data_IF_658127995562
#
_entry.id   IF_658127995562
#
_cell.length_a   1.000
_cell.length_b   1.000
_cell.length_c   1.000
_cell.angle_alpha   90.00
_cell.angle_beta   90.00
_cell.angle_gamma   90.00
#
_symmetry.space_group_name_H-M   'P 1'
#
loop_
_entity.id
_entity.type
_entity.pdbx_description
1 polymer ?
#
# COMPACT_ATOMS: atom_id res chain seq x y z
N UNK A 1 -5.45 -19.51 6.29
CA UNK A 1 -5.64 -18.01 6.61
C UNK A 1 -4.49 -17.54 7.84
N UNK A 2 -4.33 -16.51 7.88
CA UNK A 2 -3.52 -15.71 8.82
C UNK A 2 -1.67 -16.06 8.57
N UNK A 3 -1.40 -16.75 7.34
CA UNK A 3 -0.21 -16.85 6.60
C UNK A 3 0.59 -16.09 6.86
N UNK A 4 1.44 -15.22 7.12
CA UNK A 4 2.94 -14.52 6.52
C UNK A 4 3.99 -15.19 6.02
N UNK A 5 4.09 -14.52 4.67
CA UNK A 5 5.70 -14.96 4.46
C UNK A 5 7.18 -14.49 4.49
N UNK A 6 7.18 -14.75 6.10
CA UNK A 6 8.17 -14.63 6.73
C UNK A 6 10.16 -14.06 6.30
N UNK A 7 9.88 -15.12 5.37
CA UNK A 7 11.30 -14.99 5.05
C UNK A 7 11.59 -14.13 3.22
N UNK A 8 10.02 -13.47 3.06
CA UNK A 8 9.85 -12.31 1.87
C UNK A 8 9.84 -11.21 2.86
N UNK A 9 9.44 -11.29 4.03
CA UNK A 9 9.10 -10.20 4.67
C UNK A 9 10.63 -9.81 5.44
N UNK A 10 11.43 -10.78 5.55
CA UNK A 10 12.66 -10.36 6.04
C UNK A 10 13.51 -10.06 4.92
N UNK A 11 13.59 -10.87 3.67
CA UNK A 11 14.22 -10.16 2.44
C UNK A 11 13.85 -9.22 2.24
N UNK A 12 12.80 -8.26 2.18
CA UNK A 12 12.48 -7.17 1.73
C UNK A 12 13.31 -6.01 3.13
N UNK A 13 12.51 -6.39 3.93
CA UNK A 13 13.40 -5.90 5.18
C UNK A 13 15.39 -5.04 5.17
N UNK A 14 15.80 -6.56 4.73
CA UNK A 14 17.14 -6.46 4.15
C UNK A 14 17.38 -5.46 3.27
N UNK A 15 16.79 -5.33 2.07
CA UNK A 15 17.05 -4.42 0.81
C UNK A 15 16.16 -3.21 1.25
N UNK A 16 15.72 -2.80 1.94
CA UNK A 16 15.39 -1.18 2.13
C UNK A 16 16.34 -1.05 3.26
N UNK A 17 16.78 -1.71 4.71
CA UNK A 17 17.78 -1.31 5.42
C UNK A 17 19.42 -1.07 4.72
N UNK A 18 19.71 -1.94 3.34
CA UNK A 18 20.49 -1.67 2.59
C UNK A 18 20.34 -0.07 1.47
N UNK A 19 19.06 -0.03 0.71
CA UNK A 19 19.10 0.92 0.63
C UNK A 19 19.32 2.18 1.23
N UNK A 20 18.28 2.28 2.62
CA UNK A 20 18.76 3.83 3.49
C UNK A 20 20.58 3.47 4.39
N UNK A 21 21.06 2.76 3.43
CA UNK A 21 22.89 2.46 4.07
C UNK A 21 23.28 3.28 2.93
N UNK A 22 22.71 2.87 1.46
CA UNK A 22 23.63 3.74 0.77
C UNK A 22 23.03 5.28 0.54
N UNK A 23 21.95 5.77 0.51
CA UNK A 23 21.97 6.68 0.36
C UNK A 23 20.68 7.30 2.06
N UNK A 24 21.55 8.07 2.47
CA UNK A 24 21.21 8.41 3.67
C UNK A 24 19.85 9.91 3.59
N UNK A 25 20.04 10.04 2.53
CA UNK A 25 18.84 11.27 2.14
C UNK A 25 17.61 10.73 1.70
N UNK A 26 17.24 9.27 1.61
CA UNK A 26 16.21 8.60 1.70
C UNK A 26 15.41 8.31 2.74
N UNK A 27 13.79 9.37 2.75
CA UNK A 27 13.19 8.97 3.70
C UNK A 27 11.95 8.23 3.30
N UNK A 28 11.05 7.14 4.29
CA UNK A 28 10.17 6.14 3.56
C UNK A 28 9.02 6.25 4.35
N UNK A 29 8.18 6.34 3.85
CA UNK A 29 6.70 5.75 4.46
C UNK A 29 6.32 4.04 3.74
N UNK A 30 6.22 3.11 4.98
CA UNK A 30 6.09 1.83 4.79
C UNK A 30 4.80 1.51 4.81
N UNK A 31 4.31 0.69 4.03
CA UNK A 31 2.52 0.60 3.77
C UNK A 31 2.31 -1.20 3.40
N UNK A 32 2.18 -1.97 4.21
CA UNK A 32 2.00 -3.23 3.85
C UNK A 32 0.52 -3.92 3.41
N UNK A 33 0.26 -4.66 2.40
CA UNK A 33 -1.17 -5.12 2.89
C UNK A 33 -2.21 -5.79 3.68
N UNK A 34 -2.61 -6.18 3.23
CA UNK A 34 -3.67 -7.21 4.58
C UNK A 34 -3.41 -8.59 4.42
N UNK A 35 -3.44 -9.06 3.00
CA UNK A 35 -3.09 -10.22 3.18
C UNK A 35 -4.07 -11.32 3.60
N UNK A 36 -4.01 -12.56 3.75
CA UNK A 36 -5.40 -13.21 4.49
C UNK A 36 -5.55 -13.18 5.82
N UNK A 37 -4.91 -12.12 6.08
CA UNK A 37 -5.09 -11.91 8.21
C UNK A 37 -6.57 -10.80 8.39
N UNK A 38 -6.99 -9.77 7.89
CA UNK A 38 -8.22 -9.46 7.46
C UNK A 38 -9.10 -9.87 6.88
N UNK A 39 -8.72 -10.16 5.63
CA UNK A 39 -9.90 -10.63 5.01
C UNK A 39 -10.61 -11.77 5.64
N UNK A 40 -10.50 -12.78 6.04
CA UNK A 40 -10.69 -13.76 6.34
C UNK A 40 -12.05 -13.15 7.58
N UNK A 41 -11.58 -12.38 8.66
CA UNK A 41 -12.33 -12.28 9.64
C UNK A 41 -14.13 -11.53 8.79
N UNK A 42 -13.11 -10.56 7.43
CA UNK A 42 -14.03 -9.61 7.24
C UNK A 42 -15.05 -9.79 5.91
N UNK A 43 -14.36 -11.58 5.13
CA UNK A 43 -16.16 -11.99 4.80
C UNK A 43 -16.53 -12.61 5.65
N UNK A 44 -16.08 -13.46 6.59
CA UNK A 44 -16.72 -14.27 7.62
C UNK A 44 -18.38 -13.38 8.28
N UNK A 45 -17.81 -12.18 8.97
CA UNK A 45 -18.62 -11.40 8.86
C UNK A 45 -19.47 -9.87 8.14
N UNK A 46 -19.08 -10.14 6.97
CA UNK A 46 -19.60 -9.25 6.14
C UNK A 46 -19.33 -7.44 6.01
N UNK A 47 -18.11 -7.77 6.62
CA UNK A 47 -17.55 -6.38 6.73
C UNK A 47 -17.63 -4.83 5.96
N UNK A 48 -17.43 -5.59 4.23
CA UNK A 48 -17.54 -4.81 3.20
C UNK A 48 -19.17 -4.05 3.24
N UNK A 49 -20.23 -4.43 3.94
CA UNK A 49 -21.42 -4.15 4.63
C UNK A 49 -21.31 -2.91 5.28
N UNK A 50 -20.36 -2.78 6.17
CA UNK A 50 -20.42 -2.28 6.94
C UNK A 50 -21.07 -2.55 8.48
N UNK A 51 -21.58 -1.98 9.76
CA UNK A 51 -21.71 -2.62 10.77
C UNK A 51 -23.30 -2.32 10.75
N UNK A 52 -24.67 -3.48 10.54
CA UNK A 52 -25.74 -3.58 10.38
C UNK A 52 -26.64 -4.12 11.61
N UNK A 53 -25.52 -5.19 11.95
CA UNK A 53 -26.03 -6.32 12.83
C UNK A 53 -24.67 -6.37 14.24
N UNK A 54 -25.39 -6.98 15.42
CA UNK A 54 -24.20 -6.94 16.28
C UNK A 54 -23.32 -7.89 16.37
N UNK A 55 -23.49 -9.18 15.77
CA UNK A 55 -22.08 -9.55 15.42
C UNK A 55 -20.96 -8.79 14.81
N UNK A 56 -21.60 -7.81 13.78
CA UNK A 56 -20.39 -7.74 12.67
C UNK A 56 -19.74 -6.29 13.58
N UNK A 57 -20.44 -5.97 14.80
CA UNK A 57 -19.29 -5.27 16.15
C UNK A 57 -18.30 -5.68 16.21
N UNK A 58 -17.92 -7.20 17.00
CA UNK A 58 -17.60 -7.97 16.78
C UNK A 58 -16.29 -8.14 15.76
N UNK A 59 -17.13 -8.67 14.62
CA UNK A 59 -16.21 -8.70 13.27
C UNK A 59 -15.30 -7.17 13.10
N UNK A 60 -15.86 -5.93 13.38
CA UNK A 60 -15.03 -5.20 13.23
C UNK A 60 -13.52 -5.41 13.69
N UNK A 61 -14.07 -5.48 15.39
CA UNK A 61 -12.64 -5.91 16.40
C UNK A 61 -11.84 -6.83 15.88
N UNK A 62 -12.31 -8.06 15.20
CA UNK A 62 -11.69 -8.91 14.32
C UNK A 62 -10.66 -8.80 13.52
N UNK A 63 -11.44 -8.02 12.79
CA UNK A 63 -10.53 -7.57 11.21
C UNK A 63 -9.70 -6.52 11.35
N UNK A 64 -9.81 -5.75 13.14
CA UNK A 64 -8.82 -4.38 13.25
C UNK A 64 -7.41 -5.36 13.90
N UNK A 65 -8.04 -6.20 14.86
CA UNK A 65 -6.71 -7.02 15.22
C UNK A 65 -6.11 -8.15 14.21
N UNK A 66 -6.57 -8.09 13.53
CA UNK A 66 -5.85 -9.06 12.38
C UNK A 66 -4.62 -8.31 11.48
N UNK A 67 -5.00 -7.37 10.96
CA UNK A 67 -4.81 -6.23 10.02
C UNK A 67 -3.28 -5.67 11.27
N UNK A 68 -3.71 -5.41 12.63
CA UNK A 68 -2.52 -5.11 13.40
C UNK A 68 -1.55 -5.85 13.81
N UNK A 69 -2.08 -7.25 13.44
CA UNK A 69 -0.88 -8.15 13.75
C UNK A 69 -0.05 -8.63 12.52
N UNK A 70 -0.42 -8.96 11.24
CA UNK A 70 0.22 -8.51 10.27
C UNK A 70 1.22 -7.59 10.18
N UNK A 71 0.28 -6.05 10.39
CA UNK A 71 1.24 -4.74 10.75
C UNK A 71 2.53 -5.17 11.59
N UNK A 72 2.67 -5.47 12.88
CA UNK A 72 3.70 -5.87 13.86
C UNK A 72 4.37 -7.02 13.34
N UNK A 73 4.37 -8.25 12.50
CA UNK A 73 5.19 -9.11 11.86
C UNK A 73 5.59 -8.11 10.86
N UNK A 74 5.59 -7.32 9.99
CA UNK A 74 6.56 -6.38 9.20
C UNK A 74 7.34 -5.39 9.93
N UNK A 75 6.45 -5.05 11.35
CA UNK A 75 7.52 -3.82 12.21
C UNK A 75 8.49 -4.88 12.56
N UNK A 76 8.15 -5.67 13.34
CA UNK A 76 9.39 -6.94 13.98
C UNK A 76 10.46 -6.84 12.59
N UNK A 77 10.06 -7.25 11.74
CA UNK A 77 10.99 -7.82 10.82
C UNK A 77 11.93 -6.65 10.42
N UNK A 78 11.45 -5.63 9.98
CA UNK A 78 12.31 -4.14 9.98
C UNK A 78 13.16 -3.80 10.91
N UNK A 79 11.98 -3.66 12.23
CA UNK A 79 13.36 -3.63 13.81
C UNK A 79 14.61 -5.05 13.71
N UNK A 80 14.32 -6.35 13.65
CA UNK A 80 15.31 -6.82 13.56
C UNK A 80 16.81 -6.59 12.93
N UNK A 81 16.22 -6.29 11.43
CA UNK A 81 17.18 -5.01 10.44
C UNK A 81 17.86 -3.62 11.16
N UNK A 82 17.59 -3.46 12.31
CA UNK A 82 17.48 -1.94 12.79
C UNK A 82 17.14 -0.95 12.39
N UNK A 83 16.39 -1.05 11.74
CA UNK A 83 15.10 -0.20 11.10
C UNK A 83 14.87 0.71 11.74
N UNK A 84 14.39 2.04 12.48
CA UNK A 84 13.32 2.49 13.58
C UNK A 84 11.97 2.89 12.90
N UNK A 85 11.45 2.46 12.98
CA UNK A 85 10.52 1.43 12.38
C UNK A 85 9.04 1.56 13.36
N UNK A 86 8.07 2.15 12.91
CA UNK A 86 6.79 1.90 14.55
C UNK A 86 5.71 2.29 13.97
N UNK A 87 4.55 1.40 13.80
CA UNK A 87 3.42 1.48 13.70
C UNK A 87 2.95 2.45 13.46
N UNK A 88 2.15 3.34 12.57
CA UNK A 88 0.99 3.87 12.66
C UNK A 88 -0.51 3.87 11.56
N UNK A 89 -1.09 3.44 13.23
CA UNK A 89 -2.88 2.85 12.39
C UNK A 89 -3.37 3.54 12.49
N UNK A 90 -4.24 3.05 11.51
CA UNK A 90 -5.35 4.01 10.00
C UNK A 90 -6.13 3.79 11.05
N UNK A 91 -6.66 2.79 11.69
CA UNK A 91 -8.11 3.04 12.76
C UNK A 91 -7.80 4.32 13.85
N UNK A 92 -7.15 4.21 14.30
CA UNK A 92 -6.43 5.92 14.90
C UNK A 92 -6.66 7.39 14.40
N UNK A 93 -6.49 7.10 13.15
CA UNK A 93 -5.62 8.28 12.22
C UNK A 93 -7.15 8.66 11.12
N UNK A 94 -7.78 7.61 11.04
CA UNK A 94 -9.15 7.70 10.28
C UNK A 94 -10.42 8.24 10.30
N UNK A 95 -11.21 9.09 9.97
CA UNK A 95 -12.74 8.73 10.06
C UNK A 95 -13.13 8.99 8.93
N UNK A 96 -14.30 8.12 8.17
CA UNK A 96 -14.80 8.16 6.98
C UNK A 96 -16.53 8.49 6.87
N UNK A 97 -16.53 8.96 5.59
CA UNK A 97 -18.28 8.89 5.85
C UNK A 97 -18.47 8.64 4.31
N UNK A 98 -19.10 7.30 4.51
CA UNK A 98 -19.77 6.78 3.10
C UNK A 98 -18.80 5.99 2.29
N UNK A 99 -17.28 5.77 3.05
CA UNK A 99 -16.30 5.22 2.62
C UNK A 99 -15.20 5.96 1.88
N UNK A 100 -15.28 7.62 2.27
CA UNK A 100 -14.23 8.53 1.52
C UNK A 100 -13.93 9.24 3.40
N UNK A 101 -12.51 9.62 3.34
CA UNK A 101 -11.76 9.81 4.40
C UNK A 101 -12.34 11.70 4.15
N UNK A 102 -12.63 11.43 5.87
CA UNK A 102 -13.30 12.83 5.95
C UNK A 102 -12.98 13.37 6.86
N UNK A 103 -12.30 12.94 8.13
CA UNK A 103 -10.95 13.32 9.27
C UNK A 103 -9.93 12.36 8.80
N UNK A 104 -8.54 13.52 9.05
CA UNK A 104 -7.32 12.92 9.48
C UNK A 104 -6.79 13.61 10.13
N UNK A 105 -5.88 12.93 11.34
CA UNK A 105 -5.69 12.96 12.29
C UNK A 105 -3.94 13.15 12.26
N UNK A 106 -2.65 14.30 11.98
CA UNK A 106 -1.56 13.68 11.15
C UNK A 106 -0.81 14.31 11.87
N UNK A 107 -1.02 14.92 13.19
CA UNK A 107 -0.07 15.04 14.14
C UNK A 107 0.93 14.17 14.89
N UNK A 108 1.17 12.68 14.72
CA UNK A 108 1.71 11.64 15.18
C UNK A 108 2.63 11.32 13.73
N UNK A 109 2.27 11.11 12.37
CA UNK A 109 2.97 11.48 10.78
C UNK A 109 3.88 12.41 11.35
N UNK A 110 3.35 13.55 11.62
CA UNK A 110 4.76 14.97 11.18
C UNK A 110 5.73 14.75 12.49
N UNK A 111 5.23 14.39 13.47
CA UNK A 111 6.46 13.69 14.65
C UNK A 111 7.17 12.92 14.34
N UNK A 112 6.56 11.70 14.14
CA UNK A 112 7.56 10.54 13.21
C UNK A 112 8.47 11.30 12.35
N UNK A 113 8.10 11.72 11.09
CA UNK A 113 8.87 12.29 10.06
C UNK A 113 9.76 13.47 10.44
N UNK A 114 10.04 14.05 11.16
CA UNK A 114 10.56 15.32 11.67
C UNK A 114 11.71 14.15 12.85
N UNK A 115 11.38 13.37 13.14
CA UNK A 115 12.25 12.39 13.83
C UNK A 115 13.13 11.44 13.32
N UNK A 116 12.84 12.00 11.49
CA UNK A 116 14.01 10.55 10.59
C UNK A 116 13.25 9.24 10.93
N UNK A 117 12.01 8.88 11.65
CA UNK A 117 11.94 7.61 11.93
C UNK A 117 11.06 7.03 10.56
N UNK A 118 10.52 6.06 10.18
CA UNK A 118 9.88 5.13 9.68
C UNK A 118 8.57 4.91 9.94
N UNK A 119 7.25 5.72 9.41
CA UNK A 119 5.71 5.14 9.91
C UNK A 119 5.51 3.81 8.87
N UNK A 120 5.33 2.83 9.95
CA UNK A 120 4.51 1.66 8.97
C UNK A 120 3.00 1.42 9.02
N UNK A 121 2.47 1.93 7.75
CA UNK A 121 0.79 1.82 7.81
C UNK A 121 0.33 0.53 7.00
N UNK A 122 -0.63 0.50 7.05
CA UNK A 122 -1.45 -0.70 6.56
C UNK A 122 -2.76 -0.88 6.26
N UNK A 123 -3.55 -1.59 5.57
CA UNK A 123 -5.15 -1.79 5.15
C UNK A 123 -5.93 -2.05 6.36
N UNK A 124 -6.55 -1.33 7.13
CA UNK A 124 -7.16 -1.35 7.98
C UNK A 124 -8.71 -1.45 7.80
N UNK A 125 -9.41 -1.70 9.04
CA UNK A 125 -10.71 -1.08 9.26
C UNK A 125 -10.91 -0.12 9.93
N UNK A 126 -11.60 0.85 9.54
CA UNK A 126 -11.91 2.58 10.33
C UNK A 126 -13.24 2.71 10.32
N UNK A 127 -13.71 3.29 11.15
CA UNK A 127 -14.81 4.23 12.05
C UNK A 127 -15.68 4.91 10.39
N UNK A 128 -16.52 4.68 9.94
CA UNK A 128 -17.34 5.40 9.04
C UNK A 128 -18.89 5.65 9.34
N UNK A 129 -18.85 7.24 9.27
CA UNK A 129 -20.13 7.56 10.21
C UNK A 129 -21.58 7.52 9.75
N UNK A 130 -21.57 7.00 8.49
CA UNK A 130 -23.07 6.16 7.84
C UNK A 130 -23.30 4.59 7.89
N UNK A 131 -22.09 4.34 7.60
CA UNK A 131 -22.13 2.72 7.48
C UNK A 131 -21.29 2.27 8.81
N UNK A 132 -21.28 2.49 9.40
CA UNK A 132 -20.24 2.10 11.58
C UNK A 132 -19.15 1.78 11.17
N UNK A 133 -18.73 1.34 9.93
CA UNK A 133 -17.20 0.45 9.23
C UNK A 133 -17.26 0.92 7.84
N UNK A 134 -15.22 1.21 7.55
CA UNK A 134 -15.33 1.23 6.12
C UNK A 134 -13.80 0.34 6.18
N UNK A 135 -13.34 -0.33 5.30
CA UNK A 135 -12.16 -1.37 4.94
C UNK A 135 -11.44 -0.11 4.08
N UNK A 136 -10.57 0.61 4.55
CA UNK A 136 -9.75 1.59 3.61
C UNK A 136 -8.30 0.22 3.12
N UNK A 137 -8.04 0.55 1.78
CA UNK A 137 -7.05 -0.07 1.85
C UNK A 137 -5.86 0.11 2.00
N UNK A 138 -4.54 -0.22 1.78
CA UNK A 138 -3.10 0.10 1.59
C UNK A 138 -2.86 1.65 0.92
N UNK A 139 -3.15 1.02 -0.35
CA UNK A 139 -2.98 1.75 -1.29
C UNK A 139 -3.86 3.07 -1.17
N UNK A 140 -4.89 3.11 -1.08
CA UNK A 140 -6.02 4.26 -0.92
C UNK A 140 -5.30 5.40 0.28
N UNK A 141 -4.85 4.75 1.44
CA UNK A 141 -3.82 5.42 2.78
C UNK A 141 -2.83 6.15 2.09
N UNK A 142 -1.80 5.14 1.16
CA UNK A 142 -0.24 5.68 0.78
C UNK A 142 -0.93 7.18 -0.09
N UNK A 143 -2.07 5.98 -1.03
CA UNK A 143 -2.49 7.91 -2.43
C UNK A 143 -2.82 8.87 -1.26
N UNK A 144 -3.60 9.22 -0.23
CA UNK A 144 -4.14 9.99 0.62
C UNK A 144 -3.00 10.76 1.24
N UNK A 145 -1.79 9.83 1.92
CA UNK A 145 -1.20 10.78 2.67
C UNK A 145 0.11 11.23 1.49
N UNK A 146 0.32 11.02 0.23
CA UNK A 146 1.21 11.82 -0.72
C UNK A 146 0.49 12.90 -0.82
N UNK A 147 -0.44 12.47 -1.48
CA UNK A 147 -0.86 14.15 -1.97
C UNK A 147 -1.53 14.97 -0.61
N UNK A 148 -2.14 14.38 0.67
CA UNK A 148 -1.77 15.22 2.20
C UNK A 148 -0.15 16.24 2.47
N UNK A 149 0.76 15.24 2.56
CA UNK A 149 2.50 15.52 2.68
C UNK A 149 2.75 16.61 1.48
N UNK A 150 2.26 16.40 -0.29
CA UNK A 150 2.83 17.29 -1.15
C UNK A 150 1.82 18.73 -0.77
N UNK A 151 0.63 18.48 -0.23
CA UNK A 151 -0.04 19.82 0.18
C UNK A 151 0.68 20.35 1.17
N UNK A 152 1.37 19.76 1.85
CA UNK A 152 2.10 20.18 3.37
C UNK A 152 3.66 20.88 3.10
N UNK A 153 3.75 20.82 1.72
CA UNK A 153 5.04 21.23 1.52
C UNK A 153 5.69 20.34 1.32
N UNK A 154 5.97 19.00 1.31
CA UNK A 154 6.79 18.00 1.54
C UNK A 154 6.93 17.39 -0.31
N UNK A 155 8.08 17.26 -0.56
CA UNK A 155 8.51 16.62 -1.87
C UNK A 155 8.14 15.00 -1.82
N UNK A 156 7.42 14.50 -2.25
CA UNK A 156 7.04 13.15 -2.93
C UNK A 156 8.04 12.64 -4.06
N UNK A 157 8.83 11.52 -3.95
CA UNK A 157 9.85 11.28 -5.04
C UNK A 157 9.09 10.55 -5.94
N UNK A 158 8.13 9.25 -5.27
CA UNK A 158 7.71 8.12 -6.11
C UNK A 158 6.58 7.52 -4.94
N UNK A 159 5.51 6.57 -5.20
CA UNK A 159 5.22 5.36 -4.89
C UNK A 159 5.39 4.15 -5.48
N UNK A 160 6.11 3.03 -4.74
CA UNK A 160 6.30 1.93 -5.23
C UNK A 160 5.45 0.89 -4.51
N UNK A 161 4.87 0.20 -5.74
CA UNK A 161 3.75 -0.98 -5.19
C UNK A 161 4.47 -2.32 -5.71
N UNK A 162 5.00 -2.40 -4.48
CA UNK A 162 5.62 -3.89 -4.42
C UNK A 162 4.71 -4.81 -4.36
N UNK A 163 4.34 -5.63 -5.52
CA UNK A 163 3.37 -7.18 -5.28
C UNK A 163 3.88 -8.70 -6.11
N UNK A 164 3.26 -9.21 -6.31
CA UNK A 164 3.88 -10.32 -7.20
C UNK A 164 3.99 -10.02 -8.73
N UNK A 165 3.29 -9.41 -9.74
CA UNK A 165 3.31 -9.41 -10.57
C UNK A 165 5.05 -8.02 -10.90
N UNK A 166 6.01 -8.39 -11.89
CA UNK A 166 6.67 -7.80 -12.48
C UNK A 166 6.21 -7.00 -12.77
N UNK A 167 5.20 -6.11 -13.09
CA UNK A 167 4.29 -4.99 -13.36
C UNK A 167 3.01 -5.32 -13.92
N UNK A 168 2.53 -4.28 -14.49
CA UNK A 168 1.09 -4.24 -15.56
C UNK A 168 1.68 -5.06 -16.60
N UNK A 169 1.16 -6.02 -17.01
CA UNK A 169 1.25 -7.13 -18.30
C UNK A 169 0.27 -6.29 -19.28
N UNK A 170 0.77 -6.97 -20.71
CA UNK A 170 -0.40 -6.89 -21.49
C UNK A 170 -0.75 -8.20 -22.08
N UNK A 171 -1.47 -8.28 -22.83
CA UNK A 171 -2.56 -9.69 -23.45
C UNK A 171 -1.22 -10.79 -23.94
N UNK A 172 -0.22 -10.40 -23.69
CA UNK A 172 0.94 -11.61 -24.47
C UNK A 172 1.70 -11.86 -22.58
N UNK A 173 1.27 -11.64 -21.94
CA UNK A 173 2.16 -11.80 -20.44
C UNK A 173 3.41 -10.88 -20.54
N UNK A 174 3.70 -10.04 -21.05
CA UNK A 174 4.64 -9.19 -21.43
C UNK A 174 4.54 -8.04 -20.46
N UNK A 175 5.59 -7.67 -19.33
CA UNK A 175 5.38 -6.50 -18.46
C UNK A 175 5.39 -4.85 -19.53
N UNK A 176 4.42 -4.17 -19.36
CA UNK A 176 4.57 -2.98 -19.70
C UNK A 176 5.39 -1.97 -19.47
N UNK A 177 6.47 -1.42 -20.02
CA UNK A 177 7.26 -0.59 -18.97
C UNK A 177 6.79 1.03 -18.66
N UNK A 178 5.67 1.14 -19.25
CA UNK A 178 5.32 2.57 -19.11
C UNK A 178 3.68 2.78 -19.55
N UNK A 179 3.32 3.49 -18.53
CA UNK A 179 1.72 3.94 -18.73
C UNK A 179 1.77 4.96 -18.27
N UNK A 180 0.28 6.08 -18.85
CA UNK A 180 1.00 7.90 -18.83
C UNK A 180 -1.12 7.62 -19.49
N UNK A 181 -1.37 8.84 -19.03
CA UNK A 181 -3.06 9.09 -19.90
C UNK A 181 -2.84 9.04 -21.11
N UNK A 182 -2.18 9.55 -22.15
CA UNK A 182 -2.14 8.92 -23.57
C UNK A 182 -2.35 7.56 -23.81
N UNK A 183 -1.81 7.04 -23.47
CA UNK A 183 -1.33 4.99 -23.98
C UNK A 183 -2.66 4.17 -22.72
N UNK A 184 -3.22 5.02 -21.85
CA UNK A 184 -4.42 4.12 -20.68
C UNK A 184 -5.59 3.18 -21.34
N UNK A 185 -5.84 4.27 -22.67
CA UNK A 185 -7.51 3.80 -23.37
C UNK A 185 -7.18 2.56 -24.01
N UNK A 186 -5.65 2.34 -24.36
CA UNK A 186 -5.10 0.97 -25.32
C UNK A 186 -5.37 0.40 -23.87
N UNK A 187 -4.15 0.04 -22.93
CA UNK A 187 -4.01 -0.68 -21.80
C UNK A 187 -5.09 -0.70 -21.28
N UNK A 188 -6.15 -0.48 -21.23
CA UNK A 188 -7.29 -0.72 -20.06
C UNK A 188 -8.33 -1.36 -21.06
N UNK A 189 -8.40 -2.12 -22.00
CA UNK A 189 -8.80 -2.59 -22.97
C UNK A 189 -8.55 -4.57 -22.14
N UNK A 190 -6.83 -4.45 -22.05
CA UNK A 190 -6.28 -5.61 -22.06
C UNK A 190 -7.02 -6.22 -20.49
N UNK A 191 -7.40 -5.11 -19.30
CA UNK A 191 -7.76 -6.09 -18.19
C UNK A 191 -9.43 -6.72 -18.31
N UNK A 192 -10.17 -6.09 -19.17
CA UNK A 192 -11.35 -6.48 -19.36
C UNK A 192 -11.33 -7.65 -20.58
N UNK A 193 -10.62 -8.31 -20.93
CA UNK A 193 -10.37 -9.07 -22.18
C UNK A 193 -9.65 -10.40 -21.87
N UNK A 194 -9.25 -10.38 -20.73
CA UNK A 194 -8.54 -11.74 -20.10
C UNK A 194 -8.65 -12.51 -19.20
N UNK A 195 -9.33 -13.67 -19.18
CA UNK A 195 -10.07 -14.52 -18.00
C UNK A 195 -8.61 -15.09 -17.80
N UNK A 196 -8.58 -14.20 -16.78
CA UNK A 196 -6.84 -14.38 -15.95
C UNK A 196 -6.13 -13.40 -15.01
N UNK A 197 -6.29 -12.30 -15.62
CA UNK A 197 -4.73 -11.32 -14.87
C UNK A 197 -5.27 -10.36 -14.64
N UNK A 198 -6.50 -10.08 -14.02
CA UNK A 198 -6.65 -9.35 -12.91
C UNK A 198 -8.46 -9.41 -12.63
N UNK A 199 -8.90 -10.80 -12.32
CA UNK A 199 -10.18 -11.05 -12.32
C UNK A 199 -10.69 -10.23 -10.57
N UNK A 200 -10.41 -9.88 -10.19
CA UNK A 200 -10.66 -8.59 -8.88
C UNK A 200 -10.67 -6.89 -9.40
N UNK A 201 -10.02 -6.98 -10.35
CA UNK A 201 -10.29 -5.52 -10.49
C UNK A 201 -9.00 -4.66 -10.18
N UNK A 202 -8.57 -5.20 -9.23
CA UNK A 202 -7.34 -5.00 -7.84
C UNK A 202 -6.36 -3.89 -9.16
N UNK A 203 -5.31 -4.30 -9.97
CA UNK A 203 -4.80 -3.96 -10.94
C UNK A 203 -5.26 -2.67 -11.96
N UNK A 204 -6.25 -2.57 -12.35
CA UNK A 204 -6.85 -1.75 -13.26
C UNK A 204 -7.02 -0.43 -12.23
N UNK A 205 -7.77 -0.47 -10.71
CA UNK A 205 -8.29 0.29 -9.40
C UNK A 205 -6.77 0.85 -9.75
N UNK A 206 -5.44 0.07 -9.13
CA UNK A 206 -4.29 0.62 -9.15
C UNK A 206 -3.88 1.39 -9.98
N UNK A 207 -3.65 1.04 -11.37
CA UNK A 207 -3.24 2.01 -12.04
C UNK A 207 -4.19 3.05 -12.57
N UNK A 208 -5.28 3.16 -12.54
CA UNK A 208 -6.34 4.27 -12.03
C UNK A 208 -6.04 5.33 -11.48
N UNK A 209 -5.87 4.89 -9.96
CA UNK A 209 -5.10 5.63 -8.71
C UNK A 209 -3.73 6.23 -8.96
N UNK A 210 -2.77 5.35 -9.44
CA UNK A 210 -1.75 6.12 -9.80
C UNK A 210 -1.56 7.09 -10.76
N UNK A 211 -2.38 7.06 -12.06
CA UNK A 211 -2.73 7.52 -13.16
C UNK A 211 -2.77 8.97 -12.22
N UNK A 212 -4.12 9.20 -11.69
CA UNK A 212 -4.77 10.08 -10.88
C UNK A 212 -3.66 11.01 -10.30
N UNK A 213 -2.32 10.54 -9.63
CA UNK A 213 -1.71 10.99 -8.64
C UNK A 213 -0.28 11.63 -9.36
N UNK A 214 -0.13 11.10 -11.45
CA UNK A 214 0.39 11.85 -11.97
C UNK A 214 -0.10 13.48 -12.58
N UNK A 215 -1.38 13.71 -11.75
CA UNK A 215 -1.77 15.39 -12.49
C UNK A 215 -1.43 16.31 -11.10
N UNK A 216 -0.60 15.94 -10.62
CA UNK A 216 0.03 16.03 -8.53
C UNK A 216 1.54 15.96 -9.28
N UNK A 217 2.18 15.25 -10.18
CA UNK A 217 3.74 15.54 -10.55
C UNK A 217 4.21 14.03 -8.92
N UNK A 218 3.21 13.34 -9.11
CA UNK A 218 3.62 12.06 -8.43
C UNK A 218 3.41 10.83 -9.04
N UNK A 219 4.82 9.83 -9.28
CA UNK A 219 5.21 9.37 -10.17
C UNK A 219 4.76 8.09 -9.46
N UNK A 220 4.05 6.94 -9.75
CA UNK A 220 4.64 5.32 -9.41
C UNK A 220 4.88 4.55 -9.74
N UNK A 221 5.18 3.25 -9.31
CA UNK A 221 6.33 2.13 -9.96
C UNK A 221 5.61 1.01 -9.56
N UNK A 222 5.15 0.30 -10.15
CA UNK A 222 4.55 -1.15 -10.08
C UNK A 222 5.59 -2.23 -9.95
N UNK A 223 6.01 -2.73 -9.21
CA UNK A 223 7.38 -3.74 -9.38
C UNK A 223 7.17 -5.32 -8.54
N UNK A 224 7.67 -6.37 -8.64
CA UNK A 224 8.24 -7.36 -8.28
C UNK A 224 8.93 -7.13 -7.34
N UNK A 225 9.55 -7.21 -6.12
CA UNK A 225 10.94 -6.84 -5.29
C UNK A 225 11.25 -7.97 -5.18
N UNK A 226 11.19 -9.11 -5.52
CA UNK A 226 11.54 -10.58 -4.96
C UNK A 226 11.60 -11.49 -6.47
N UNK A 227 11.30 -10.57 -7.43
CA UNK A 227 11.41 -11.23 -8.50
C UNK A 227 13.02 -11.74 -9.16
N UNK A 228 14.12 -10.55 -8.75
CA UNK A 228 15.29 -10.94 -8.65
C UNK A 228 15.96 -10.18 -7.65
N UNK A 229 17.49 -10.13 -7.41
CA UNK A 229 18.11 -9.77 -6.26
C UNK A 229 18.09 -8.52 -6.08
N UNK A 230 17.85 -8.11 -5.21
CA UNK A 230 17.68 -6.74 -4.47
C UNK A 230 16.87 -5.54 -5.69
N UNK A 231 15.88 -6.49 -6.21
CA UNK A 231 15.02 -5.28 -6.47
C UNK A 231 14.09 -4.23 -6.25
N UNK A 232 14.09 -4.42 -4.53
CA UNK A 232 13.32 -3.66 -4.06
C UNK A 232 14.81 -2.42 -4.39
N UNK A 233 15.94 -2.52 -3.06
CA UNK A 233 16.69 -1.80 -2.91
C UNK A 233 16.81 -0.77 -3.98
N UNK A 234 17.44 -1.88 -5.16
CA UNK A 234 17.52 -0.73 -6.92
C UNK A 234 16.17 -0.36 -6.77
N UNK A 235 15.44 -0.59 -6.99
CA UNK A 235 14.23 0.40 -7.12
C UNK A 235 14.03 2.15 -6.18
N UNK A 236 14.26 1.63 -4.75
CA UNK A 236 14.01 3.12 -3.83
C UNK A 236 15.60 3.57 -4.05
N UNK A 237 16.42 3.45 -4.83
CA UNK A 237 17.96 3.97 -4.91
C UNK A 237 17.94 4.57 -6.63
N UNK A 238 16.73 4.21 -7.26
CA UNK A 238 16.70 4.64 -8.48
C UNK A 238 17.22 4.16 -9.37
N UNK A 239 17.46 3.34 -9.70
CA UNK A 239 18.25 2.11 -10.44
C UNK A 239 17.44 1.94 -11.55
N UNK A 240 17.59 1.21 -13.11
CA UNK A 240 16.58 0.74 -13.90
C UNK A 240 16.51 -0.72 -12.87
N UNK A 241 15.16 -1.01 -13.18
CA UNK A 241 14.74 -2.44 -13.15
C UNK A 241 13.43 -2.40 -13.38
N UNK A 242 13.55 -3.38 -14.08
CA UNK A 242 12.13 -4.19 -14.42
C UNK A 242 10.95 -4.04 -13.66
N UNK A 243 9.96 -3.54 -14.87
CA UNK A 243 8.47 -2.80 -13.60
C UNK A 243 7.90 -1.97 -14.61
N UNK A 244 6.53 -1.54 -14.01
CA UNK A 244 6.10 -0.45 -14.59
C UNK A 244 5.82 1.13 -13.85
N UNK A 245 6.41 1.80 -14.71
CA UNK A 245 6.12 3.45 -14.51
C UNK A 245 4.88 3.89 -14.41
N UNK A 246 3.69 4.41 -13.82
CA UNK A 246 2.81 5.15 -14.06
C UNK A 246 3.31 6.53 -13.93
N UNK A 247 3.82 7.42 -14.88
CA UNK A 247 4.09 8.64 -14.73
C UNK A 247 3.46 9.60 -16.12
#
# INVERSE_FOLDING_TARGET
PFTAKISVIDDLSRQIKEALDEDKSLQLIIGNGGGSFPHYPALKYQMNEGIKKEDQKFGFCLVQDAASRLNRIVVDSLLKHNLNALSLNPSSMFLTKNGKIKKFFPYPLFSILNLGLIPVTYGDIVFDEEKGSFILSTEKILNFLALFLKKKGFKIDKIIHNGLTQGVLDEKGKTIEKITLKNFSKIEKNFYQTLGFDVTGGMLHKVKESLYLTKYGIKSFIINGTAEKNLLKKALLGEEVLGTWII
#
